data_IF_060688649704
#
_entry.id   IF_060688649704
#
_cell.length_a   1.000
_cell.length_b   1.000
_cell.length_c   1.000
_cell.angle_alpha   90.00
_cell.angle_beta   90.00
_cell.angle_gamma   90.00
#
_symmetry.space_group_name_H-M   'P 1'
#
loop_
_entity.id
_entity.type
_entity.pdbx_description
1 polymer ?
#
# COMPACT_ATOMS: atom_id res chain seq x y z
N UNK A 1 7.70 -23.53 -6.44
CA UNK A 1 7.75 -24.14 -4.57
C UNK A 1 8.08 -23.22 -3.31
N UNK A 2 9.56 -22.77 -3.37
CA UNK A 2 10.12 -22.60 -2.41
C UNK A 2 9.45 -21.25 -1.82
N UNK A 3 9.05 -20.34 -3.00
CA UNK A 3 8.75 -18.53 -2.94
C UNK A 3 7.33 -18.43 -2.02
N UNK A 4 6.36 -19.83 -1.79
CA UNK A 4 5.21 -19.11 -1.16
C UNK A 4 4.96 -18.97 0.36
N UNK A 5 6.23 -19.91 0.97
CA UNK A 5 6.32 -20.10 2.62
C UNK A 5 6.77 -18.51 3.12
N UNK A 6 7.40 -17.73 1.89
CA UNK A 6 8.44 -16.70 1.89
C UNK A 6 7.67 -15.37 1.90
N UNK A 7 6.35 -15.67 0.90
CA UNK A 7 5.68 -14.64 0.66
C UNK A 7 4.46 -14.88 1.62
N UNK A 8 4.01 -16.12 1.99
CA UNK A 8 3.24 -16.15 2.93
C UNK A 8 3.87 -15.44 4.34
N UNK A 9 4.93 -15.33 5.12
CA UNK A 9 5.86 -15.23 6.01
C UNK A 9 5.84 -13.73 5.83
N UNK A 10 6.47 -12.80 4.80
CA UNK A 10 6.03 -11.40 4.38
C UNK A 10 4.47 -10.76 4.79
N UNK A 11 3.86 -11.43 4.56
CA UNK A 11 2.11 -11.37 3.96
C UNK A 11 1.83 -11.39 5.67
N UNK A 12 2.11 -11.74 6.45
CA UNK A 12 1.90 -12.29 7.76
C UNK A 12 2.75 -10.98 8.58
N UNK A 13 3.87 -10.52 8.61
CA UNK A 13 4.56 -9.34 8.76
C UNK A 13 3.89 -8.12 8.33
N UNK A 14 3.80 -8.21 7.18
CA UNK A 14 2.74 -6.99 6.48
C UNK A 14 1.40 -6.63 6.98
N UNK A 15 0.77 -7.58 7.32
CA UNK A 15 -0.72 -7.85 8.10
C UNK A 15 -0.60 -7.34 9.50
N UNK A 16 0.51 -7.75 10.11
CA UNK A 16 0.65 -7.10 11.24
C UNK A 16 1.16 -5.84 11.88
N UNK A 17 1.81 -4.94 10.71
CA UNK A 17 2.72 -4.09 10.87
C UNK A 17 1.13 -3.14 10.53
N UNK A 18 0.17 -3.43 9.73
CA UNK A 18 -1.23 -2.55 9.04
C UNK A 18 -1.46 -2.72 10.85
N UNK A 19 -2.29 -3.62 10.90
CA UNK A 19 -2.92 -3.90 12.24
C UNK A 19 -2.18 -3.33 13.70
N UNK A 20 -0.96 -3.08 13.65
CA UNK A 20 -0.29 -2.54 14.79
C UNK A 20 -0.31 -0.93 14.38
N UNK A 21 -0.15 -0.15 12.82
CA UNK A 21 -0.40 1.56 12.47
C UNK A 21 -1.26 1.48 12.74
N UNK A 22 -2.75 0.53 13.22
CA UNK A 22 -4.15 0.86 13.70
C UNK A 22 -5.02 1.04 11.53
N UNK A 23 -4.35 1.19 11.08
CA UNK A 23 -5.30 0.84 9.66
C UNK A 23 -6.43 0.04 9.39
N UNK A 24 -6.24 -0.50 10.10
CA UNK A 24 -7.41 -1.63 10.45
C UNK A 24 -8.74 -1.14 11.19
N UNK A 25 -8.71 -0.31 11.51
CA UNK A 25 -10.02 0.81 12.46
C UNK A 25 -10.81 1.24 11.35
N UNK A 26 -12.19 1.14 11.31
CA UNK A 26 -13.18 1.66 10.49
C UNK A 26 -12.90 3.47 10.47
N UNK A 27 -12.46 3.98 11.71
CA UNK A 27 -12.84 5.30 11.89
C UNK A 27 -11.45 6.20 11.43
N UNK A 28 -10.20 5.32 11.21
CA UNK A 28 -9.03 6.05 10.85
C UNK A 28 -9.04 6.03 9.23
N UNK A 29 -9.99 4.97 8.57
CA UNK A 29 -10.03 5.21 7.14
C UNK A 29 -10.79 6.40 7.13
N UNK A 30 -11.94 6.42 7.61
CA UNK A 30 -12.75 7.55 6.96
C UNK A 30 -12.32 8.79 7.30
N UNK A 31 -11.54 9.22 8.77
CA UNK A 31 -11.23 10.68 9.12
C UNK A 31 -10.41 10.86 8.33
N UNK A 32 -9.42 10.17 7.17
CA UNK A 32 -8.84 10.69 6.19
C UNK A 32 -9.91 11.09 4.74
N UNK A 33 -10.94 10.50 4.40
CA UNK A 33 -12.14 11.67 3.41
C UNK A 33 -12.31 12.39 4.48
N UNK A 34 -12.65 12.79 5.96
CA UNK A 34 -13.12 13.83 6.26
C UNK A 34 -11.61 14.77 6.80
N UNK A 35 -10.53 14.97 6.24
CA UNK A 35 -9.08 15.64 6.77
C UNK A 35 -9.12 15.54 8.15
N UNK A 36 -9.71 14.87 9.24
CA UNK A 36 -9.99 14.67 10.62
C UNK A 36 -8.45 13.53 11.15
N UNK A 37 -8.40 12.74 10.53
CA UNK A 37 -6.92 12.36 11.05
C UNK A 37 -6.10 12.03 10.02
N UNK A 38 -4.78 12.36 9.45
CA UNK A 38 -4.04 11.91 8.46
C UNK A 38 -3.57 10.71 8.67
N UNK A 39 -3.34 10.01 9.69
CA UNK A 39 -2.24 8.86 9.92
C UNK A 39 -2.15 7.37 8.63
N UNK A 40 -3.41 7.83 7.97
CA UNK A 40 -3.28 6.57 6.98
C UNK A 40 -2.18 7.13 5.74
N UNK A 41 -2.81 8.39 5.62
CA UNK A 41 -1.85 9.33 4.68
C UNK A 41 -0.18 9.34 4.77
N UNK A 42 0.18 9.62 6.19
CA UNK A 42 1.24 9.50 6.62
C UNK A 42 1.65 8.51 6.79
N UNK A 43 1.61 7.49 6.76
CA UNK A 43 2.03 5.83 6.78
C UNK A 43 2.17 5.39 5.09
N UNK A 44 1.25 5.66 4.68
CA UNK A 44 1.40 5.28 2.97
C UNK A 44 2.79 6.01 2.31
N UNK A 45 3.00 7.52 2.73
CA UNK A 45 3.93 8.37 2.58
C UNK A 45 5.16 7.93 2.82
N UNK A 46 5.13 7.30 3.98
CA UNK A 46 6.35 6.72 4.87
C UNK A 46 6.83 5.21 4.33
N UNK A 47 5.95 4.78 4.09
CA UNK A 47 5.93 3.68 3.56
C UNK A 47 6.92 3.46 2.14
N UNK A 48 5.84 4.34 1.38
CA UNK A 48 6.78 4.59 -0.17
C UNK A 48 7.91 5.24 -0.25
N UNK A 49 8.42 6.06 0.71
CA UNK A 49 10.30 7.03 0.81
C UNK A 49 10.76 5.43 1.05
N UNK A 50 10.40 4.87 2.25
CA UNK A 50 10.91 3.50 3.14
C UNK A 50 11.19 2.47 1.93
N UNK A 51 10.21 2.35 1.04
CA UNK A 51 10.49 1.13 0.08
C UNK A 51 11.44 1.23 -1.29
N UNK A 52 10.53 2.52 -1.76
CA UNK A 52 11.48 3.27 -2.38
C UNK A 52 13.02 3.11 -2.59
N UNK A 53 13.25 3.76 -1.22
CA UNK A 53 14.76 4.28 -0.99
C UNK A 53 15.70 2.49 -0.62
N UNK A 54 14.84 1.87 -0.08
CA UNK A 54 15.10 0.26 0.09
C UNK A 54 15.47 -0.34 -1.80
N UNK A 55 14.28 -0.39 -2.59
CA UNK A 55 14.31 -0.98 -3.88
C UNK A 55 15.83 -0.20 -4.23
N UNK A 56 15.68 0.33 -4.31
CA UNK A 56 16.66 1.64 -5.20
C UNK A 56 18.23 0.67 -4.78
N UNK A 57 18.59 0.74 -3.32
CA UNK A 57 19.75 0.37 -3.19
C UNK A 57 19.89 -1.26 -3.44
N UNK A 58 18.85 -1.85 -2.89
CA UNK A 58 19.22 -3.38 -3.42
C UNK A 58 19.25 -3.55 -4.85
N UNK A 59 18.89 -2.54 -5.93
CA UNK A 59 19.07 -2.73 -7.13
C UNK A 59 20.43 -2.24 -7.80
N UNK A 60 20.64 -0.92 -6.90
CA UNK A 60 22.61 -0.84 -7.00
C UNK A 60 23.21 -1.78 -6.62
N UNK A 61 23.11 -2.41 -5.84
CA UNK A 61 23.92 -3.63 -5.02
C UNK A 61 23.63 -4.60 -6.16
N UNK A 62 22.81 -4.77 -7.32
CA UNK A 62 22.88 -5.95 -7.85
C UNK A 62 21.43 -7.50 -7.10
N UNK A 63 20.61 -7.41 -6.64
CA UNK A 63 20.04 -8.32 -5.61
C UNK A 63 19.02 -8.37 -6.19
N UNK A 64 18.27 -7.23 -6.90
CA UNK A 64 17.27 -7.30 -7.34
C UNK A 64 16.94 -6.84 -8.96
N UNK A 65 16.28 -7.08 -9.26
CA UNK A 65 15.74 -5.98 -11.11
C UNK A 65 14.27 -5.73 -11.37
N UNK A 66 14.36 -4.56 -11.44
CA UNK A 66 12.91 -4.13 -11.55
C UNK A 66 11.86 -4.91 -12.56
N UNK A 67 10.50 -4.81 -12.34
CA UNK A 67 10.03 -5.37 -13.22
C UNK A 67 9.45 -4.02 -14.31
N UNK A 68 8.90 -4.72 -15.46
CA UNK A 68 8.30 -3.64 -16.24
C UNK A 68 6.97 -3.13 -15.85
N UNK A 69 7.33 -1.58 -15.58
CA UNK A 69 6.05 -0.57 -15.51
C UNK A 69 4.83 -0.93 -16.15
N UNK A 70 3.69 -1.43 -15.83
CA UNK A 70 2.62 -1.31 -16.18
C UNK A 70 2.15 -0.28 -17.24
N UNK A 71 1.36 -0.55 -18.58
CA UNK A 71 0.77 -0.03 -19.30
C UNK A 71 -0.28 1.14 -18.53
N UNK A 72 -0.19 2.47 -18.90
CA UNK A 72 -1.13 3.29 -18.25
C UNK A 72 -2.43 3.27 -18.82
N UNK A 73 -3.78 2.81 -18.13
CA UNK A 73 -4.98 2.54 -18.70
C UNK A 73 -5.77 3.29 -18.26
N UNK A 74 -5.60 4.89 -18.54
CA UNK A 74 -6.13 6.56 -17.80
C UNK A 74 -7.65 5.93 -17.67
N UNK A 75 -8.65 5.49 -18.57
CA UNK A 75 -9.96 5.31 -18.35
C UNK A 75 -10.31 4.54 -17.41
N UNK A 76 -9.63 3.27 -17.65
CA UNK A 76 -9.69 1.94 -16.10
C UNK A 76 -8.87 2.92 -14.99
N UNK A 77 -8.03 3.71 -14.82
CA UNK A 77 -7.30 3.46 -13.48
C UNK A 77 -8.64 5.14 -13.10
N UNK A 78 -9.05 5.86 -13.81
CA UNK A 78 -9.91 6.79 -13.40
C UNK A 78 -11.26 6.52 -12.58
N UNK A 79 -11.70 5.48 -13.63
CA UNK A 79 -13.11 4.63 -13.27
C UNK A 79 -12.69 3.62 -12.17
N UNK A 80 -12.23 2.81 -12.27
CA UNK A 80 -11.84 1.75 -11.15
C UNK A 80 -10.92 2.95 -9.91
N UNK A 81 -10.17 3.59 -10.10
CA UNK A 81 -10.16 4.26 -8.49
C UNK A 81 -10.98 4.99 -7.82
N UNK A 82 -12.20 5.71 -9.20
CA UNK A 82 -13.23 7.04 -8.56
C UNK A 82 -13.81 5.20 -7.48
N UNK A 83 -14.56 4.25 -8.34
CA UNK A 83 -15.09 3.47 -7.47
C UNK A 83 -14.78 2.60 -6.63
N UNK A 84 -13.39 2.28 -6.22
CA UNK A 84 -12.37 2.03 -5.19
C UNK A 84 -12.62 3.03 -3.88
N UNK A 85 -12.51 4.44 -4.34
CA UNK A 85 -12.55 5.28 -3.52
C UNK A 85 -13.71 5.80 -2.79
N UNK A 86 -14.84 5.87 -3.59
CA UNK A 86 -16.36 5.62 -3.40
C UNK A 86 -16.37 4.56 -2.05
N UNK A 87 -16.06 3.13 -2.79
CA UNK A 87 -16.65 2.14 -1.58
C UNK A 87 -15.80 2.00 -0.31
N UNK A 88 -14.23 2.66 -0.38
CA UNK A 88 -13.80 2.78 1.07
C UNK A 88 -14.09 3.64 1.62
N UNK A 89 -14.66 5.03 1.37
CA UNK A 89 -15.46 6.33 2.38
C UNK A 89 -16.98 5.76 2.75
N UNK A 90 -17.80 4.68 2.03
CA UNK A 90 -18.44 4.06 2.21
C UNK A 90 -18.53 3.26 3.25
N UNK A 91 -17.59 2.18 3.00
CA UNK A 91 -17.42 0.96 4.27
C UNK A 91 -16.26 0.96 5.33
N UNK A 92 -15.59 2.22 4.85
CA UNK A 92 -14.22 2.39 6.09
C UNK A 92 -13.49 1.54 6.19
N UNK A 93 -13.09 0.56 5.38
CA UNK A 93 -12.10 -0.46 5.00
C UNK A 93 -11.76 -0.48 3.33
#
# INVERSE_FOLDING_TARGET
MTNYILALFLGVFFGFSLNKAGLTKYHKIVNVFRFTDMAVLKFMMTALVVSMTGLYVLRGLGLITFPNVPATYVVGNVIGGLIFGVGMALTGY
#
